data_IF_344034954817
#
_entry.id   IF_344034954817
#
_cell.length_a   1.000
_cell.length_b   1.000
_cell.length_c   1.000
_cell.angle_alpha   90.00
_cell.angle_beta   90.00
_cell.angle_gamma   90.00
#
_symmetry.space_group_name_H-M   'P 1'
#
loop_
_entity.id
_entity.type
_entity.pdbx_description
1 polymer ?
#
# COMPACT_ATOMS: atom_id res chain seq x y z
N UNK A 1 -50.32 -28.29 69.07
CA UNK A 1 -51.17 -27.36 67.94
C UNK A 1 -50.71 -27.48 66.95
N UNK A 2 -51.68 -28.18 66.29
CA UNK A 2 -51.97 -28.89 64.67
C UNK A 2 -51.62 -27.71 63.53
N UNK A 3 -51.40 -28.06 62.83
CA UNK A 3 -52.01 -27.84 61.54
C UNK A 3 -51.05 -26.18 60.89
N UNK A 4 -51.26 -26.32 59.57
CA UNK A 4 -50.70 -25.25 58.70
C UNK A 4 -48.92 -25.10 59.07
N UNK A 5 -47.85 -25.69 58.15
CA UNK A 5 -47.75 -24.80 57.36
C UNK A 5 -46.97 -26.27 55.64
N UNK A 6 -48.08 -27.27 55.67
CA UNK A 6 -47.56 -28.06 54.29
C UNK A 6 -47.74 -27.10 52.94
N UNK A 7 -48.14 -25.98 53.11
CA UNK A 7 -48.66 -25.30 51.97
C UNK A 7 -47.07 -24.26 51.55
N UNK A 8 -46.02 -24.00 52.25
CA UNK A 8 -44.67 -23.30 52.03
C UNK A 8 -43.53 -23.57 51.01
N UNK A 9 -43.40 -25.10 51.26
CA UNK A 9 -42.46 -26.24 50.56
C UNK A 9 -42.54 -26.37 49.17
N UNK A 10 -43.50 -26.00 48.53
CA UNK A 10 -43.62 -26.93 47.30
C UNK A 10 -43.41 -25.35 46.40
N UNK A 11 -43.30 -24.42 46.91
CA UNK A 11 -42.64 -23.01 45.85
C UNK A 11 -41.73 -23.12 46.09
N UNK A 12 -40.42 -23.48 47.27
CA UNK A 12 -38.89 -23.10 46.82
C UNK A 12 -38.54 -24.37 46.11
N UNK A 13 -39.15 -25.55 45.70
CA UNK A 13 -38.89 -26.39 44.48
C UNK A 13 -39.39 -25.57 43.15
N UNK A 14 -39.29 -24.72 43.05
CA UNK A 14 -40.11 -23.76 41.81
C UNK A 14 -39.19 -22.27 41.64
N UNK A 15 -38.71 -22.32 42.48
CA UNK A 15 -37.62 -21.10 42.60
C UNK A 15 -36.42 -21.91 42.26
N UNK A 16 -36.00 -23.30 41.74
CA UNK A 16 -35.14 -24.01 41.60
C UNK A 16 -35.04 -24.17 40.08
N UNK A 17 -36.20 -23.54 39.84
CA UNK A 17 -36.36 -23.63 38.28
C UNK A 17 -35.99 -22.32 37.40
N UNK A 18 -35.58 -21.26 37.92
CA UNK A 18 -34.99 -19.75 37.63
C UNK A 18 -33.90 -19.69 37.12
N UNK A 19 -32.55 -20.72 37.48
CA UNK A 19 -31.15 -20.41 37.29
C UNK A 19 -30.58 -21.32 36.89
N UNK A 20 -30.94 -22.01 35.32
CA UNK A 20 -30.09 -22.67 34.94
C UNK A 20 -30.88 -22.38 33.64
N UNK A 21 -31.22 -20.92 32.95
CA UNK A 21 -30.77 -20.78 31.47
C UNK A 21 -29.47 -20.26 31.39
N UNK A 22 -28.92 -20.67 29.95
CA UNK A 22 -27.57 -19.59 29.82
C UNK A 22 -26.25 -20.54 30.03
N UNK A 23 -25.81 -22.07 29.82
CA UNK A 23 -24.61 -21.99 29.91
C UNK A 23 -24.21 -23.49 29.09
N UNK A 24 -24.11 -23.80 27.91
CA UNK A 24 -23.40 -24.41 26.92
C UNK A 24 -23.42 -24.05 25.76
N UNK A 25 -23.45 -22.85 24.73
CA UNK A 25 -23.45 -22.36 23.57
C UNK A 25 -22.05 -21.44 23.42
N UNK A 26 -21.23 -22.55 22.77
CA UNK A 26 -20.08 -21.63 22.47
C UNK A 26 -18.94 -22.26 23.81
N UNK A 27 -17.76 -22.97 23.52
CA UNK A 27 -16.77 -22.52 22.67
C UNK A 27 -16.39 -22.56 21.64
N UNK A 28 -16.66 -22.32 20.68
CA UNK A 28 -15.64 -22.84 19.00
C UNK A 28 -14.18 -23.08 19.73
N UNK A 29 -13.76 -24.31 18.96
CA UNK A 29 -12.31 -24.58 19.04
C UNK A 29 -11.69 -23.27 18.01
N UNK A 30 -11.32 -22.36 19.09
CA UNK A 30 -10.38 -21.34 18.11
C UNK A 30 -9.22 -22.49 17.92
N UNK A 31 -8.93 -23.03 16.93
CA UNK A 31 -7.37 -23.10 16.69
C UNK A 31 -7.18 -21.90 17.29
N UNK A 32 -5.75 -22.55 18.10
CA UNK A 32 -4.62 -20.96 18.46
C UNK A 32 -3.85 -21.42 17.69
N UNK A 33 -4.02 -20.54 16.66
CA UNK A 33 -2.68 -20.37 15.31
C UNK A 33 -1.88 -19.23 16.46
N UNK A 34 -0.95 -19.76 17.56
CA UNK A 34 -0.25 -18.54 17.97
C UNK A 34 0.44 -18.17 16.42
N UNK A 35 0.59 -16.79 16.56
CA UNK A 35 1.51 -16.49 14.83
C UNK A 35 2.40 -16.43 16.23
N UNK A 36 3.59 -16.81 15.71
CA UNK A 36 4.79 -16.22 16.42
C UNK A 36 5.03 -14.52 16.40
N UNK A 37 5.26 -13.89 17.24
CA UNK A 37 5.41 -12.63 17.24
C UNK A 37 6.08 -12.12 16.02
N UNK A 38 5.56 -11.98 14.82
CA UNK A 38 5.99 -11.44 13.93
C UNK A 38 6.54 -10.32 14.01
N UNK A 39 7.31 -9.80 13.57
CA UNK A 39 8.25 -8.38 13.82
C UNK A 39 7.14 -7.88 12.42
N UNK A 40 5.93 -7.19 12.71
CA UNK A 40 4.68 -6.54 12.12
C UNK A 40 5.46 -4.82 11.94
N UNK A 41 6.79 -4.62 10.94
CA UNK A 41 6.99 -3.47 11.03
C UNK A 41 5.79 -2.79 9.84
N UNK A 42 5.12 -1.77 10.69
CA UNK A 42 4.41 -0.42 10.39
C UNK A 42 5.51 0.50 9.76
N UNK A 43 5.79 0.33 8.37
CA UNK A 43 6.69 1.43 7.73
C UNK A 43 6.09 2.41 6.90
N UNK A 44 5.86 3.74 7.46
CA UNK A 44 5.15 4.52 6.19
C UNK A 44 6.52 5.47 5.78
N UNK A 45 6.59 5.46 4.94
CA UNK A 45 7.29 6.03 3.34
C UNK A 45 6.58 7.43 3.67
N UNK A 46 7.65 8.44 3.23
CA UNK A 46 6.94 9.92 2.42
C UNK A 46 6.42 9.80 0.98
N UNK A 47 5.34 9.75 0.96
CA UNK A 47 5.19 9.67 -0.51
C UNK A 47 5.66 11.13 -1.38
N UNK A 48 6.70 11.31 -1.85
CA UNK A 48 7.52 12.70 -2.09
C UNK A 48 6.18 13.25 -3.20
N UNK A 49 5.77 14.51 -2.88
CA UNK A 49 4.96 15.38 -3.40
C UNK A 49 5.63 15.92 -4.95
N UNK A 50 6.63 15.51 -5.46
CA UNK A 50 7.23 15.81 -6.43
C UNK A 50 6.09 16.44 -7.53
N UNK A 51 6.42 17.36 -8.19
CA UNK A 51 5.77 18.07 -8.93
C UNK A 51 6.62 18.06 -10.30
N UNK A 52 6.25 17.18 -11.29
CA UNK A 52 7.31 16.73 -12.86
C UNK A 52 6.82 18.07 -13.37
N UNK A 53 7.65 18.81 -14.25
CA UNK A 53 8.06 19.98 -15.25
C UNK A 53 8.70 19.84 -16.32
N UNK A 54 8.80 20.61 -17.34
CA UNK A 54 9.30 20.72 -18.49
C UNK A 54 9.97 19.77 -19.05
N UNK A 55 9.37 18.19 -19.36
CA UNK A 55 9.62 17.11 -19.95
C UNK A 55 9.97 17.25 -21.08
N UNK A 56 10.85 16.54 -22.07
CA UNK A 56 11.60 16.55 -23.11
C UNK A 56 11.89 14.98 -23.35
N UNK A 57 11.25 15.02 -24.50
CA UNK A 57 11.78 13.59 -25.21
C UNK A 57 12.75 13.43 -26.10
N UNK A 58 13.91 13.05 -26.17
CA UNK A 58 15.35 12.54 -26.74
C UNK A 58 15.18 11.59 -27.73
N UNK A 59 14.19 12.10 -28.84
CA UNK A 59 14.23 10.62 -29.84
C UNK A 59 15.54 10.81 -30.84
N UNK A 60 15.54 8.92 -30.92
CA UNK A 60 16.70 8.58 -31.44
C UNK A 60 17.23 9.46 -32.77
N UNK A 61 18.23 10.00 -32.92
CA UNK A 61 18.82 10.78 -34.13
C UNK A 61 18.82 9.78 -35.56
N UNK A 62 18.72 8.46 -35.03
CA UNK A 62 19.10 7.81 -36.81
C UNK A 62 18.11 7.11 -37.16
N UNK A 63 17.24 6.46 -35.96
CA UNK A 63 15.44 6.09 -36.19
C UNK A 63 14.89 6.99 -35.31
N UNK A 64 13.96 7.97 -36.05
CA UNK A 64 13.40 8.98 -34.77
C UNK A 64 11.70 8.46 -34.24
N UNK A 65 11.55 7.09 -34.43
CA UNK A 65 10.43 6.47 -34.30
C UNK A 65 10.57 5.87 -32.77
N UNK A 66 12.26 6.19 -32.19
CA UNK A 66 12.50 5.79 -30.87
C UNK A 66 13.01 6.80 -30.51
N UNK A 67 12.41 6.45 -29.17
CA UNK A 67 12.94 7.54 -27.89
C UNK A 67 13.84 7.14 -27.21
N UNK A 68 15.65 7.82 -27.16
CA UNK A 68 16.36 7.49 -26.30
C UNK A 68 16.43 7.57 -25.06
N UNK A 69 15.86 8.36 -24.59
CA UNK A 69 15.86 9.17 -23.21
C UNK A 69 14.80 9.97 -22.87
N UNK A 70 14.42 10.50 -21.86
CA UNK A 70 13.54 11.15 -21.32
C UNK A 70 14.50 12.31 -20.30
N UNK A 71 13.87 13.65 -20.41
CA UNK A 71 14.60 14.39 -19.16
C UNK A 71 13.61 15.18 -18.94
N UNK A 72 13.34 15.66 -17.51
CA UNK A 72 12.34 16.05 -16.88
C UNK A 72 12.94 16.67 -15.35
N UNK A 73 12.15 17.93 -15.30
CA UNK A 73 12.87 18.74 -13.55
C UNK A 73 11.44 17.73 -12.64
N UNK A 74 12.42 17.85 -11.21
CA UNK A 74 11.33 17.96 -9.88
C UNK A 74 11.09 19.10 -9.25
N UNK A 75 9.87 19.09 -8.70
CA UNK A 75 9.91 20.60 -7.68
C UNK A 75 8.96 19.80 -6.51
N UNK A 76 9.47 20.22 -5.38
CA UNK A 76 10.79 20.88 -4.42
C UNK A 76 11.62 19.73 -5.02
N UNK A 77 13.24 20.73 -4.91
CA UNK A 77 14.83 19.97 -4.93
C UNK A 77 15.45 19.10 -3.68
N UNK A 78 14.74 19.46 -2.63
CA UNK A 78 14.99 19.12 -1.68
C UNK A 78 14.05 18.65 -0.30
N UNK A 79 13.98 16.95 -0.14
CA UNK A 79 15.01 16.34 -0.16
C UNK A 79 14.89 15.98 -1.87
N UNK A 80 16.17 15.59 -2.61
CA UNK A 80 16.41 15.19 -3.67
C UNK A 80 15.73 13.25 -3.92
N UNK A 81 14.90 13.23 -4.85
CA UNK A 81 14.73 11.90 -4.66
C UNK A 81 16.08 10.78 -4.89
N UNK A 82 16.06 9.47 -4.41
CA UNK A 82 16.86 8.73 -4.86
C UNK A 82 16.77 7.57 -5.57
N UNK A 83 15.14 7.57 -5.97
CA UNK A 83 15.01 6.41 -7.33
C UNK A 83 14.19 7.19 -8.00
N UNK A 84 14.27 6.75 -9.62
CA UNK A 84 13.20 7.80 -10.59
C UNK A 84 12.46 6.40 -11.45
N UNK A 85 11.21 6.08 -11.73
CA UNK A 85 11.29 5.69 -12.75
C UNK A 85 9.80 6.10 -13.58
N UNK A 86 9.99 5.61 -14.52
CA UNK A 86 9.45 6.25 -15.88
C UNK A 86 8.72 4.97 -16.74
N UNK A 87 7.74 5.74 -17.07
CA UNK A 87 6.66 4.50 -18.00
C UNK A 87 5.95 5.02 -19.20
N UNK A 88 6.00 5.04 -20.45
CA UNK A 88 5.32 5.44 -21.64
C UNK A 88 4.17 4.90 -22.08
N UNK A 89 3.91 3.55 -21.50
CA UNK A 89 2.70 2.84 -21.91
C UNK A 89 1.54 2.29 -20.97
N UNK A 90 1.16 3.60 -19.99
CA UNK A 90 0.55 3.99 -18.57
C UNK A 90 0.69 2.48 -17.68
N UNK A 91 2.02 2.44 -17.17
CA UNK A 91 2.42 1.56 -16.61
C UNK A 91 2.93 0.00 -16.97
N UNK A 92 2.73 -0.11 -18.14
CA UNK A 92 3.09 -1.61 -18.45
C UNK A 92 4.74 -1.73 -18.77
N UNK A 93 5.37 -1.01 -19.20
CA UNK A 93 6.92 -1.06 -18.53
C UNK A 93 7.20 0.36 -18.07
N UNK A 94 8.31 -0.23 -17.54
CA UNK A 94 8.81 0.72 -16.54
C UNK A 94 10.93 0.63 -16.92
N UNK A 95 10.86 1.78 -17.11
CA UNK A 95 12.49 2.48 -17.07
C UNK A 95 13.04 2.68 -15.90
N UNK A 96 14.33 2.51 -15.53
CA UNK A 96 15.08 2.39 -14.48
C UNK A 96 15.95 4.29 -14.61
N UNK A 97 15.53 5.12 -14.15
CA UNK A 97 15.96 6.34 -14.34
C UNK A 97 17.07 6.98 -12.91
N UNK A 98 17.22 5.76 -11.87
CA UNK A 98 17.99 6.26 -10.55
C UNK A 98 19.36 6.69 -10.91
N UNK A 99 20.47 6.13 -11.79
CA UNK A 99 21.36 6.73 -12.31
C UNK A 99 21.31 8.34 -13.30
N UNK A 100 20.44 8.39 -13.55
CA UNK A 100 19.79 9.83 -14.19
C UNK A 100 19.60 10.75 -13.77
N UNK A 101 19.22 10.69 -12.05
CA UNK A 101 19.40 11.66 -10.99
C UNK A 101 20.26 12.38 -10.90
N UNK A 102 20.48 14.08 -10.59
CA UNK A 102 21.68 14.71 -10.39
C UNK A 102 21.54 15.76 -8.98
N UNK A 103 22.42 14.40 -7.93
CA UNK A 103 21.85 15.25 -6.70
C UNK A 103 21.96 17.02 -6.67
N UNK A 104 21.72 17.58 -5.59
CA UNK A 104 21.33 18.50 -5.65
C UNK A 104 21.11 19.58 -6.59
N UNK A 105 20.03 19.33 -7.42
CA UNK A 105 19.65 19.90 -9.05
C UNK A 105 18.13 19.65 -8.62
N UNK A 106 17.01 20.12 -9.80
CA UNK A 106 16.12 20.04 -9.67
C UNK A 106 15.84 19.16 -10.96
N UNK A 107 16.54 18.60 -11.27
CA UNK A 107 16.19 17.61 -12.71
C UNK A 107 16.46 16.04 -12.61
N UNK A 108 15.78 15.44 -13.43
CA UNK A 108 16.59 14.01 -14.20
C UNK A 108 17.02 13.86 -15.40
N UNK A 109 18.50 14.10 -15.63
CA UNK A 109 19.07 14.11 -17.31
C UNK A 109 18.57 12.97 -17.50
N UNK A 110 18.87 12.76 -19.08
CA UNK A 110 18.55 11.41 -19.71
C UNK A 110 18.90 10.19 -19.21
N UNK A 111 17.39 10.13 -18.80
CA UNK A 111 16.26 8.75 -18.05
C UNK A 111 16.63 7.62 -19.79
N UNK A 112 17.30 6.91 -19.50
CA UNK A 112 17.32 5.90 -20.79
C UNK A 112 16.24 4.90 -20.76
N UNK A 113 15.46 5.01 -21.82
CA UNK A 113 13.97 4.71 -22.71
C UNK A 113 14.61 3.93 -24.00
N UNK A 114 15.17 2.69 -23.62
CA UNK A 114 16.29 1.69 -24.24
C UNK A 114 14.72 0.82 -24.86
N UNK A 115 14.22 1.11 -26.48
CA UNK A 115 13.29 0.18 -26.96
C UNK A 115 11.89 0.74 -26.88
N UNK A 116 11.41 1.98 -26.35
CA UNK A 116 10.65 2.57 -25.99
C UNK A 116 10.34 3.26 -27.41
N UNK A 117 9.21 2.88 -28.36
CA UNK A 117 8.70 3.40 -29.37
C UNK A 117 7.53 4.73 -29.35
N UNK A 118 7.90 5.88 -30.24
CA UNK A 118 6.78 7.15 -30.46
C UNK A 118 5.22 6.53 -30.35
N UNK A 119 5.14 5.49 -30.91
CA UNK A 119 3.87 4.73 -31.35
C UNK A 119 3.11 4.08 -29.57
N UNK A 120 4.32 3.64 -29.07
CA UNK A 120 4.08 3.41 -27.51
C UNK A 120 3.77 3.91 -26.45
N UNK A 121 4.14 5.35 -26.86
CA UNK A 121 3.83 6.61 -25.47
C UNK A 121 2.78 7.21 -25.98
N UNK A 122 1.52 6.59 -25.13
CA UNK A 122 0.34 6.82 -25.27
C UNK A 122 -0.24 7.35 -23.92
N UNK A 123 0.58 7.47 -22.60
CA UNK A 123 0.59 7.80 -21.48
C UNK A 123 2.21 7.75 -20.86
N UNK A 124 2.57 9.40 -20.18
CA UNK A 124 3.29 9.32 -19.39
C UNK A 124 3.06 9.58 -17.91
N UNK A 125 3.78 8.26 -17.44
CA UNK A 125 4.01 8.05 -15.61
C UNK A 125 5.25 8.24 -15.34
N UNK A 126 5.55 8.94 -14.31
CA UNK A 126 6.93 9.07 -13.62
C UNK A 126 6.64 8.76 -12.42
N UNK A 127 7.33 8.43 -11.75
CA UNK A 127 7.45 8.46 -10.16
C UNK A 127 8.90 8.48 -9.98
N UNK A 128 9.12 9.26 -8.31
CA UNK A 128 10.31 10.03 -8.02
C UNK A 128 9.86 9.46 -6.42
N UNK A 129 11.28 9.06 -5.89
CA UNK A 129 10.31 8.28 -4.60
C UNK A 129 12.06 8.56 -3.41
N UNK A 130 12.09 9.32 -2.43
CA UNK A 130 13.30 9.43 -1.50
C UNK A 130 13.43 8.03 -0.97
#
# INVERSE_FOLDING_TARGET
MFLFDLFGRSFLMSAVAGATVMAVGGMAYTAANTVPATVAGSGSGAVSGYTISSIVYNVNASDPRNVDSITFSYSPSSPDPTRARVSGDNGTTWFNCDSAIVGGSDSVTACATSGLTVAAVSTLIIVLTT
#
